data_IF_537779060672
#
_entry.id   IF_537779060672
#
_cell.length_a   1.000
_cell.length_b   1.000
_cell.length_c   1.000
_cell.angle_alpha   90.00
_cell.angle_beta   90.00
_cell.angle_gamma   90.00
#
_symmetry.space_group_name_H-M   'P 1'
#
loop_
_entity.id
_entity.type
_entity.pdbx_description
1 polymer ?
#
# COMPACT_ATOMS: atom_id res chain seq x y z
N UNK A 1 -5.63 7.31 37.42
CA UNK A 1 -4.74 6.53 35.75
C UNK A 1 -3.69 6.26 35.97
N UNK A 2 -2.84 4.94 35.91
CA UNK A 2 -1.54 5.22 36.42
C UNK A 2 -0.50 5.27 34.28
N UNK A 3 -0.29 6.32 34.55
CA UNK A 3 0.39 6.59 32.90
C UNK A 3 1.54 5.96 32.45
N UNK A 4 2.31 5.52 33.93
CA UNK A 4 3.79 4.42 33.18
C UNK A 4 3.52 3.25 33.65
N UNK A 5 3.78 2.20 33.25
CA UNK A 5 3.84 1.32 33.64
C UNK A 5 5.28 0.43 33.11
N UNK A 6 5.81 -0.28 34.16
CA UNK A 6 7.22 -0.48 34.31
C UNK A 6 7.85 -2.04 33.25
N UNK A 7 8.55 -1.71 32.73
CA UNK A 7 8.71 -3.10 31.91
C UNK A 7 8.79 -4.50 32.42
N UNK A 8 9.13 -4.66 33.58
CA UNK A 8 8.47 -5.82 34.29
C UNK A 8 7.31 -6.53 34.47
N UNK A 9 6.21 -5.18 34.39
CA UNK A 9 5.21 -5.29 34.51
C UNK A 9 4.03 -5.51 33.48
N UNK A 10 5.15 -5.40 32.37
CA UNK A 10 4.10 -5.42 31.06
C UNK A 10 3.61 -6.63 30.85
N UNK A 11 2.91 -7.48 30.09
CA UNK A 11 1.82 -8.64 29.65
C UNK A 11 3.75 -8.89 28.64
N UNK A 12 3.49 -10.34 28.49
CA UNK A 12 4.45 -10.61 27.36
C UNK A 12 3.58 -10.46 26.02
N UNK A 13 4.73 -10.26 25.11
CA UNK A 13 4.23 -9.93 23.74
C UNK A 13 3.60 -10.68 23.13
N UNK A 14 2.95 -10.23 22.48
CA UNK A 14 1.44 -11.29 21.92
C UNK A 14 2.36 -11.88 20.56
N UNK A 15 1.75 -13.21 20.68
CA UNK A 15 3.20 -13.31 18.93
C UNK A 15 2.47 -12.93 17.92
N UNK A 16 2.91 -13.06 16.90
CA UNK A 16 2.96 -12.15 15.42
C UNK A 16 1.39 -12.89 15.11
N UNK A 17 0.93 -11.93 14.45
CA UNK A 17 -0.34 -12.36 13.84
C UNK A 17 -0.24 -12.66 12.68
N UNK A 18 -0.60 -13.40 11.86
CA UNK A 18 -0.38 -14.30 10.56
C UNK A 18 -1.54 -13.02 9.98
N UNK A 19 -1.00 -12.12 9.27
CA UNK A 19 -1.66 -11.22 8.10
C UNK A 19 -1.60 -11.30 6.59
N UNK A 20 -2.58 -11.28 6.29
CA UNK A 20 -2.80 -11.02 4.65
C UNK A 20 -2.38 -10.03 4.09
N UNK A 21 -0.90 -9.38 3.98
CA UNK A 21 -0.66 -8.59 3.03
C UNK A 21 -1.01 -8.30 1.76
N UNK A 22 -1.32 -9.10 1.35
CA UNK A 22 -1.27 -9.21 -0.13
C UNK A 22 -2.70 -8.45 -0.60
N UNK A 23 -3.38 -8.45 0.59
CA UNK A 23 -5.04 -7.95 0.66
C UNK A 23 -4.75 -6.18 0.35
N UNK A 24 -3.55 -6.01 1.19
CA UNK A 24 -3.57 -4.74 1.62
C UNK A 24 -2.66 -4.19 -0.12
N UNK A 25 -1.82 -4.73 -0.40
CA UNK A 25 -0.78 -4.13 -1.49
C UNK A 25 -2.34 -4.67 -2.79
N UNK A 26 -2.96 -5.28 -3.06
CA UNK A 26 -3.37 -5.18 -3.99
C UNK A 26 -4.74 -4.32 -4.19
N UNK A 27 -5.18 -3.81 -3.22
CA UNK A 27 -6.21 -2.34 -2.82
C UNK A 27 -5.53 -1.11 -3.26
N UNK A 28 -3.88 -1.10 -2.95
CA UNK A 28 -3.52 0.00 -3.45
C UNK A 28 -3.04 -0.01 -5.03
N UNK A 29 -2.91 -1.06 -5.15
CA UNK A 29 -3.00 -1.82 -7.03
C UNK A 29 -4.18 -1.35 -7.61
N UNK A 30 -4.99 -1.43 -7.34
CA UNK A 30 -6.54 -1.25 -7.55
C UNK A 30 -6.95 0.14 -7.69
N UNK A 31 -6.47 1.09 -6.57
CA UNK A 31 -6.85 2.60 -6.44
C UNK A 31 -6.00 3.39 -7.51
N UNK A 32 -4.59 2.60 -7.31
CA UNK A 32 -3.72 3.59 -8.42
C UNK A 32 -4.01 3.47 -9.68
N UNK A 33 -4.27 1.74 -10.52
CA UNK A 33 -4.85 1.33 -11.78
C UNK A 33 -6.04 2.04 -12.59
N UNK A 34 -7.52 2.25 -11.21
CA UNK A 34 -8.39 2.84 -11.13
C UNK A 34 -7.88 4.67 -11.46
N UNK A 35 -7.44 5.23 -10.68
CA UNK A 35 -6.39 6.47 -11.19
C UNK A 35 -5.73 6.68 -12.12
N UNK A 36 -4.75 6.15 -12.90
CA UNK A 36 -4.16 6.24 -13.90
C UNK A 36 -5.19 5.97 -14.97
N UNK A 37 -6.28 5.19 -14.99
CA UNK A 37 -6.96 4.95 -16.02
C UNK A 37 -7.96 6.42 -15.97
N UNK A 38 -8.56 7.09 -14.86
CA UNK A 38 -9.08 8.14 -14.81
C UNK A 38 -8.56 9.09 -15.50
N UNK A 39 -7.09 9.35 -14.86
CA UNK A 39 -6.12 10.37 -15.36
C UNK A 39 -5.87 10.30 -17.20
N UNK A 40 -6.23 9.53 -17.73
CA UNK A 40 -5.68 8.95 -19.00
C UNK A 40 -6.61 9.62 -19.96
N UNK A 41 -7.95 8.90 -19.20
CA UNK A 41 -9.05 9.17 -19.84
C UNK A 41 -9.69 10.10 -19.68
N UNK A 42 -9.40 11.44 -18.75
CA UNK A 42 -10.03 12.90 -18.63
C UNK A 42 -8.94 14.02 -19.34
N UNK A 43 -9.37 14.71 -20.84
CA UNK A 43 -8.57 15.45 -21.09
C UNK A 43 -7.58 16.62 -20.77
N UNK A 44 -8.44 17.27 -19.83
CA UNK A 44 -8.41 18.07 -18.95
C UNK A 44 -7.16 17.49 -17.54
N UNK A 45 -7.46 16.31 -17.25
CA UNK A 45 -6.07 15.90 -16.43
C UNK A 45 -4.77 16.07 -17.23
N UNK A 46 -5.14 15.40 -17.57
CA UNK A 46 -3.74 15.05 -18.48
C UNK A 46 -3.23 16.00 -18.93
N UNK A 47 -3.38 17.17 -19.29
CA UNK A 47 -2.93 18.58 -19.59
C UNK A 47 -2.45 19.43 -18.57
N UNK A 48 -2.82 19.21 -17.41
CA UNK A 48 -2.86 20.73 -16.43
C UNK A 48 -2.07 19.56 -15.42
N UNK A 49 -2.27 18.39 -15.30
CA UNK A 49 -1.61 17.76 -14.19
C UNK A 49 -0.78 16.43 -14.44
N UNK A 50 0.45 16.76 -15.28
CA UNK A 50 1.02 16.00 -15.68
C UNK A 50 1.70 14.72 -14.89
N UNK A 51 2.62 15.30 -13.86
CA UNK A 51 2.86 15.14 -12.15
C UNK A 51 2.13 14.16 -11.57
N UNK A 52 0.69 14.27 -11.68
CA UNK A 52 -0.49 13.67 -10.89
C UNK A 52 -0.22 12.61 -11.93
N UNK A 53 -0.09 11.77 -13.28
CA UNK A 53 0.24 10.58 -14.01
C UNK A 53 1.23 9.86 -13.97
N UNK A 54 2.47 10.68 -13.79
CA UNK A 54 3.30 9.79 -13.08
C UNK A 54 3.21 9.07 -11.86
N UNK A 55 3.02 10.06 -10.56
CA UNK A 55 2.37 9.34 -9.41
C UNK A 55 1.51 8.03 -9.85
N UNK A 56 0.55 8.23 -10.64
CA UNK A 56 -0.45 6.86 -10.93
C UNK A 56 0.26 6.19 -11.43
N UNK A 57 1.07 6.37 -12.28
CA UNK A 57 1.86 5.46 -13.23
C UNK A 57 2.78 4.51 -11.75
N UNK A 58 3.88 5.50 -10.88
CA UNK A 58 4.89 5.24 -10.01
C UNK A 58 4.41 4.16 -8.87
N UNK A 59 2.85 4.43 -8.11
CA UNK A 59 2.26 3.94 -7.23
C UNK A 59 1.48 2.59 -7.88
N UNK A 60 1.23 2.18 -9.64
CA UNK A 60 0.74 1.39 -9.82
C UNK A 60 1.85 0.45 -10.10
N UNK A 61 2.87 0.52 -10.63
CA UNK A 61 3.76 0.15 -10.81
C UNK A 61 5.04 -0.51 -9.53
N UNK A 62 4.81 -0.05 -8.31
CA UNK A 62 5.21 -0.15 -6.99
C UNK A 62 4.25 -1.26 -6.43
N UNK A 63 3.13 -1.27 -6.62
CA UNK A 63 2.23 -2.05 -5.93
C UNK A 63 2.60 -3.10 -6.81
N UNK A 64 2.38 -3.34 -7.86
CA UNK A 64 2.91 -4.24 -8.70
C UNK A 64 3.99 -5.46 -8.76
N UNK A 65 5.39 -4.56 -8.04
CA UNK A 65 6.47 -5.05 -7.91
C UNK A 65 6.06 -5.68 -6.01
N UNK A 66 5.27 -4.99 -5.55
CA UNK A 66 5.34 -5.44 -4.07
C UNK A 66 4.15 -6.82 -3.84
N UNK A 67 3.18 -6.76 -5.44
CA UNK A 67 2.54 -8.03 -5.15
C UNK A 67 3.72 -9.55 -5.43
N UNK A 68 4.74 -9.12 -6.83
CA UNK A 68 5.26 -9.95 -6.31
C UNK A 68 6.74 -10.35 -5.93
N UNK A 69 6.81 -9.46 -5.74
CA UNK A 69 7.75 -10.04 -4.22
C UNK A 69 6.91 -10.44 -3.11
N UNK A 70 5.89 -10.17 -2.47
CA UNK A 70 5.20 -10.97 -1.86
C UNK A 70 4.99 -12.13 -1.97
N UNK A 71 4.73 -12.68 -3.47
CA UNK A 71 4.67 -13.92 -3.83
C UNK A 71 5.59 -14.82 -3.62
N UNK A 72 6.81 -14.43 -4.44
CA UNK A 72 7.92 -14.92 -4.35
C UNK A 72 8.36 -15.26 -2.64
N UNK A 73 7.99 -14.38 -1.57
CA UNK A 73 8.82 -14.76 -0.68
C UNK A 73 8.04 -15.28 0.31
N UNK A 74 7.01 -16.55 0.09
CA UNK A 74 5.57 -17.28 0.23
C UNK A 74 6.53 -18.75 -0.08
N UNK A 75 7.24 -18.30 -1.34
CA UNK A 75 7.64 -19.65 -1.92
C UNK A 75 8.97 -20.28 -1.22
#
# INVERSE_FOLDING_TARGET
MRLYLKHSERRAEPAPVETDDRRAILTGVVIWGAALIVAVLVPSVMGQWSSALWTCIAGFALGLAGLVYTQFRRR
#
